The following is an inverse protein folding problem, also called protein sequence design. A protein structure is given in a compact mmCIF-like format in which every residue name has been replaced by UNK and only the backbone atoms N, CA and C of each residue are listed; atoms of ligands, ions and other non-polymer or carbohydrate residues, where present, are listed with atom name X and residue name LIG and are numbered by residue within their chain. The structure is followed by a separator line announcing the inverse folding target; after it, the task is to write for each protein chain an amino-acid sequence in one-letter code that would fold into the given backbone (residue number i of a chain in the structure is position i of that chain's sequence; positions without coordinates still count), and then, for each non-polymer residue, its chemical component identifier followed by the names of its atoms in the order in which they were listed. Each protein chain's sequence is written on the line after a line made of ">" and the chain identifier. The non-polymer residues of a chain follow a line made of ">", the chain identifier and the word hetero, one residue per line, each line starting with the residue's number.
data_IF_638156440191
#
_entry.id   IF_638156440191
#
_cell.length_a   1.000
_cell.length_b   1.000
_cell.length_c   1.000
_cell.angle_alpha   90.00
_cell.angle_beta   90.00
_cell.angle_gamma   90.00
#
_symmetry.space_group_name_H-M   'P 1'
#
loop_
_entity.id
_entity.type
_entity.pdbx_description
1 polymer ?
#
# COMPACT_ATOMS: atom_id res chain seq x y z
N UNK A 1 -7.88 14.93 0.39
CA UNK A 1 -8.62 14.15 0.85
C UNK A 1 -8.45 12.55 0.02
N UNK A 2 -7.78 12.32 0.60
CA UNK A 2 -7.53 10.75 0.60
C UNK A 2 -7.00 9.69 1.77
N UNK A 3 -7.54 10.13 2.76
CA UNK A 3 -6.92 9.10 3.51
C UNK A 3 -8.28 8.49 4.33
N UNK A 4 -9.81 8.85 4.19
CA UNK A 4 -10.66 8.17 4.57
C UNK A 4 -10.77 6.98 3.71
N UNK A 5 -10.77 7.05 2.02
CA UNK A 5 -10.48 6.02 1.28
C UNK A 5 -9.30 5.21 1.26
N UNK A 6 -8.19 5.28 2.24
CA UNK A 6 -7.42 4.48 2.08
C UNK A 6 -7.61 3.80 3.45
N UNK A 7 -8.20 4.00 4.60
CA UNK A 7 -8.77 3.43 5.77
C UNK A 7 -10.25 2.93 5.50
N UNK A 8 -10.53 3.02 4.38
CA UNK A 8 -11.74 2.12 4.26
C UNK A 8 -11.73 0.99 3.66
N UNK A 9 -10.77 0.99 2.42
CA UNK A 9 -9.38 -0.13 2.08
C UNK A 9 -9.12 -1.17 2.77
N UNK A 10 -8.44 -0.51 3.66
CA UNK A 10 -7.69 -0.82 4.83
C UNK A 10 -8.34 -2.17 5.90
N UNK A 11 -9.07 -1.57 6.47
CA UNK A 11 -10.52 -2.21 7.17
C UNK A 11 -11.50 -3.47 6.00
N UNK A 12 -11.59 -3.60 5.20
CA UNK A 12 -12.38 -4.09 4.17
C UNK A 12 -11.34 -5.00 3.50
N UNK A 13 -10.18 -4.72 3.53
CA UNK A 13 -8.99 -5.32 2.91
C UNK A 13 -7.98 -5.96 3.57
N UNK A 14 -7.46 -7.23 3.98
CA UNK A 14 -6.21 -7.58 4.47
C UNK A 14 -5.34 -7.25 2.95
N UNK A 15 -4.62 -6.25 3.42
CA UNK A 15 -3.09 -5.45 2.67
C UNK A 15 -2.03 -6.53 3.00
N UNK A 16 -1.59 -7.14 2.00
CA UNK A 16 -0.17 -7.78 2.54
C UNK A 16 0.77 -7.31 1.61
N UNK A 17 0.66 -6.42 0.97
CA UNK A 17 1.77 -5.32 -0.34
C UNK A 17 1.56 -3.69 0.00
N UNK A 18 2.03 -2.97 -0.19
CA UNK A 18 1.94 -1.68 -0.83
C UNK A 18 1.72 -2.00 -1.99
N UNK A 19 1.75 -2.78 -3.11
CA UNK A 19 1.18 -3.03 -4.11
C UNK A 19 -0.18 -3.35 -4.55
N UNK A 20 -0.55 -4.30 -3.64
CA UNK A 20 -2.16 -4.74 -3.60
C UNK A 20 -2.65 -3.24 -3.14
N UNK A 21 -2.55 -2.79 -1.88
CA UNK A 21 -2.91 -1.62 -1.46
C UNK A 21 -3.07 -0.60 -2.24
N UNK A 22 -2.04 -0.03 -3.24
CA UNK A 22 -1.77 0.74 -4.60
C UNK A 22 -3.06 0.17 -5.46
N UNK A 23 -3.12 -0.94 -5.75
CA UNK A 23 -4.05 -1.56 -6.61
C UNK A 23 -5.68 -1.55 -6.37
N UNK A 24 -5.94 -1.63 -5.08
CA UNK A 24 -7.20 -0.91 -4.72
C UNK A 24 -7.24 0.60 -4.78
N UNK A 25 -6.30 0.97 -4.07
CA UNK A 25 -6.44 2.90 -4.07
C UNK A 25 -6.44 3.54 -5.57
N UNK A 26 -5.54 2.64 -6.45
CA UNK A 26 -5.68 4.10 -7.43
C UNK A 26 -5.83 2.78 -8.97
N UNK A 27 -6.00 1.92 -8.75
CA UNK A 27 -6.83 0.86 -10.19
C UNK A 27 -6.68 1.53 -11.26
N UNK A 28 -7.30 2.38 -11.63
CA UNK A 28 -7.21 3.27 -13.11
C UNK A 28 -6.14 3.95 -13.13
N UNK A 29 -5.09 4.12 -11.94
CA UNK A 29 -4.21 5.30 -12.67
C UNK A 29 -2.81 5.11 -13.78
N UNK A 30 -2.95 5.53 -14.47
CA UNK A 30 -1.64 5.73 -15.57
C UNK A 30 -0.50 5.68 -15.13
N UNK A 31 -0.19 5.76 -13.87
CA UNK A 31 0.87 5.08 -13.17
C UNK A 31 1.08 3.59 -13.66
N UNK A 32 0.76 2.78 -13.34
CA UNK A 32 0.42 1.59 -13.69
C UNK A 32 0.94 1.36 -14.83
N UNK A 33 0.88 2.17 -16.08
CA UNK A 33 1.40 1.83 -17.46
C UNK A 33 2.62 2.50 -17.45
N UNK A 34 3.01 3.20 -16.49
CA UNK A 34 4.07 3.71 -16.85
C UNK A 34 5.51 2.92 -16.49
N UNK A 35 7.02 3.10 -17.07
CA UNK A 35 7.99 1.72 -17.16
C UNK A 35 9.18 2.89 -16.62
N UNK A 36 9.77 2.11 -15.92
CA UNK A 36 10.89 2.67 -14.94
C UNK A 36 12.49 1.61 -15.24
N UNK A 37 12.98 2.32 -15.23
CA UNK A 37 14.28 1.46 -15.29
C UNK A 37 14.66 1.48 -13.82
N UNK A 38 15.14 0.14 -13.43
CA UNK A 38 15.02 -0.99 -12.22
C UNK A 38 17.17 -1.18 -12.45
N UNK A 39 17.85 -1.64 -11.31
CA UNK A 39 18.51 -1.86 -11.43
C UNK A 39 19.34 -3.06 -12.45
N UNK A 40 18.68 -4.09 -12.93
CA UNK A 40 18.83 -4.66 -13.83
C UNK A 40 17.65 -4.88 -14.65
N UNK A 41 17.26 -3.94 -15.15
CA UNK A 41 15.81 -4.01 -16.09
C UNK A 41 15.29 -2.89 -16.17
N UNK A 42 13.94 -3.20 -16.29
CA UNK A 42 12.45 -2.54 -16.70
C UNK A 42 11.43 -3.07 -16.30
N UNK A 43 10.84 -1.85 -15.58
CA UNK A 43 9.84 -2.48 -14.16
C UNK A 43 8.02 -1.71 -14.75
N UNK A 44 7.47 -2.00 -14.79
CA UNK A 44 6.10 -1.44 -15.62
C UNK A 44 5.01 -0.94 -13.78
N UNK A 45 5.17 -0.05 -13.93
CA UNK A 45 4.15 0.63 -12.42
C UNK A 45 4.90 0.51 -11.35
N UNK A 46 6.10 0.07 -11.27
CA UNK A 46 7.01 -0.01 -9.70
C UNK A 46 6.74 1.11 -8.78
N UNK A 47 6.32 2.69 -9.70
CA UNK A 47 6.31 3.89 -8.86
C UNK A 47 5.03 4.00 -7.97
N UNK A 48 4.22 2.68 -8.70
CA UNK A 48 2.82 2.63 -7.95
C UNK A 48 3.08 1.99 -6.26
N UNK A 49 3.82 0.89 -6.31
CA UNK A 49 3.96 0.30 -4.70
C UNK A 49 4.71 1.34 -3.87
N UNK A 50 5.48 2.25 -4.84
CA UNK A 50 6.47 3.27 -3.74
C UNK A 50 5.02 4.37 -3.13
N UNK A 51 4.37 4.35 -3.97
CA UNK A 51 3.34 5.67 -3.77
C UNK A 51 2.43 5.14 -2.71
N UNK A 52 1.48 3.52 -2.45
CA UNK A 52 0.95 3.00 -1.83
C UNK A 52 1.84 2.73 -0.55
N UNK A 53 3.12 2.52 -0.51
CA UNK A 53 4.06 2.42 0.65
C UNK A 53 4.23 3.84 1.50
N UNK A 54 4.18 4.67 0.40
CA UNK A 54 4.16 5.85 1.24
C UNK A 54 3.17 6.81 1.68
N UNK A 55 2.38 6.50 1.48
CA UNK A 55 0.88 6.75 1.84
C UNK A 55 0.61 5.86 3.15
N UNK A 56 0.81 4.75 3.30
CA UNK A 56 0.75 3.83 4.27
C UNK A 56 1.69 4.04 5.49
N UNK A 57 2.63 4.56 5.24
CA UNK A 57 3.57 5.21 6.61
C UNK A 57 3.08 6.26 6.65
N UNK A 58 2.70 7.27 6.02
CA UNK A 58 1.79 8.73 5.87
C UNK A 58 1.23 7.97 7.55
N UNK A 59 0.20 7.31 6.90
CA UNK A 59 -0.59 6.58 7.75
C UNK A 59 -0.34 6.38 9.42
N UNK A 60 0.77 5.40 9.19
CA UNK A 60 1.22 4.75 10.42
C UNK A 60 1.94 5.77 11.20
N UNK A 61 2.77 6.85 10.70
CA UNK A 61 3.37 8.07 11.58
C UNK A 61 2.42 9.12 11.96
N UNK A 62 1.45 8.76 12.05
CA UNK A 62 0.09 9.53 12.49
C UNK A 62 -0.91 8.93 12.89
N UNK A 63 -0.18 7.51 13.43
CA UNK A 63 -1.14 6.88 14.49
C UNK A 63 -2.55 6.17 13.86
N UNK A 64 -2.78 6.21 12.71
CA UNK A 64 -4.07 5.21 12.13
C UNK A 64 -4.47 4.23 11.98
N UNK A 65 -3.24 3.69 11.56
CA UNK A 65 -2.88 2.27 11.30
C UNK A 65 -1.49 1.40 12.45
N UNK A 66 -1.39 0.35 12.80
CA UNK A 66 -0.63 -0.78 13.22
C UNK A 66 0.24 -1.21 11.83
N UNK A 67 1.37 -1.17 11.75
CA UNK A 67 2.10 -1.69 10.42
C UNK A 67 1.80 -2.97 10.08
N UNK A 68 1.02 -2.71 8.77
CA UNK A 68 0.08 -3.65 7.98
C UNK A 68 0.94 -4.50 7.19
N UNK A 69 2.35 -4.51 7.47
CA UNK A 69 2.86 -5.48 6.36
C UNK A 69 3.86 -6.46 7.58
N UNK A 70 4.53 -6.00 8.48
CA UNK A 70 4.49 -7.23 9.63
C UNK A 70 3.46 -7.58 10.47
N UNK A 71 3.04 -8.64 10.29
CA UNK A 71 2.77 -9.37 11.22
C UNK A 71 2.06 -10.79 10.80
N UNK A 72 2.52 -11.91 11.04
CA UNK A 72 2.47 -12.76 11.45
C UNK A 72 0.89 -13.08 11.77
N UNK A 73 0.32 -13.80 11.74
CA UNK A 73 -1.01 -13.84 11.74
C UNK A 73 -1.79 -13.90 13.42
N UNK A 74 -0.90 -14.23 14.33
CA UNK A 74 -0.62 -14.35 15.76
C UNK A 74 -0.84 -12.97 16.66
N UNK A 75 -0.81 -11.87 15.86
CA UNK A 75 -0.14 -10.52 16.70
C UNK A 75 -1.76 -9.67 16.64
N UNK A 76 -2.99 -9.85 16.34
CA UNK A 76 -4.30 -9.00 16.33
C UNK A 76 -4.79 -9.20 16.97
N UNK A 77 -5.50 -10.26 17.47
CA UNK A 77 -6.02 -10.18 18.99
C UNK A 77 -5.48 -11.49 20.16
N UNK A 78 -5.61 -10.68 21.37
CA UNK A 78 -4.85 -10.74 22.40
C UNK A 78 -5.50 -12.52 23.27
N UNK A 79 -4.08 -12.78 23.95
CA UNK A 79 -4.48 -13.54 24.66
C UNK A 79 -3.90 -12.90 26.16
#
# INVERSE_FOLDING_TARGET
>A
MGFNKALEIIRDNRIHSPRQFAELMWPDSDGWKRVHKCGHGSSRGAMMAVAGGGLLGKLRAKGFIRAPWYDDYNSYYWV
#
